data_IF_553418378808
#
_entry.id   IF_553418378808
#
_cell.length_a   1.000
_cell.length_b   1.000
_cell.length_c   1.000
_cell.angle_alpha   90.00
_cell.angle_beta   90.00
_cell.angle_gamma   90.00
#
_symmetry.space_group_name_H-M   'P 1'
#
loop_
_entity.id
_entity.type
_entity.pdbx_description
1 polymer ?
#
# COMPACT_ATOMS: atom_id res chain seq x y z
N UNK A 1 -2.50 4.14 -16.28
CA UNK A 1 -1.72 4.85 -15.74
C UNK A 1 -1.93 6.67 -16.58
N UNK A 2 -1.16 7.11 -15.90
CA UNK A 2 -1.22 7.91 -15.85
C UNK A 2 0.58 8.82 -16.20
N UNK A 3 0.79 9.04 -18.11
CA UNK A 3 2.25 9.41 -18.04
C UNK A 3 2.64 11.04 -17.68
N UNK A 4 3.71 10.80 -16.64
CA UNK A 4 4.31 12.27 -16.33
C UNK A 4 5.05 13.06 -17.06
N UNK A 5 5.53 11.87 -18.51
CA UNK A 5 6.73 12.67 -19.36
C UNK A 5 7.89 13.15 -18.88
N UNK A 6 8.49 12.83 -17.67
CA UNK A 6 9.45 13.02 -17.12
C UNK A 6 10.38 12.12 -17.42
N UNK A 7 11.79 13.07 -18.08
CA UNK A 7 13.26 12.29 -18.57
C UNK A 7 13.91 12.28 -17.77
N UNK A 8 14.95 11.16 -17.15
CA UNK A 8 15.72 10.90 -16.14
C UNK A 8 16.86 10.03 -16.22
N UNK A 9 18.55 10.46 -16.49
CA UNK A 9 19.45 9.72 -16.18
C UNK A 9 19.41 9.02 -14.74
N UNK A 10 20.16 7.49 -15.30
CA UNK A 10 20.24 6.93 -14.28
C UNK A 10 21.64 7.54 -13.81
N UNK A 11 21.90 7.49 -12.83
CA UNK A 11 23.44 7.67 -11.99
C UNK A 11 24.66 6.48 -12.42
N UNK A 12 25.45 6.45 -12.37
CA UNK A 12 26.53 5.82 -12.06
C UNK A 12 26.46 4.54 -11.46
N UNK A 13 26.04 4.34 -9.98
CA UNK A 13 25.17 3.63 -9.64
C UNK A 13 23.92 2.86 -9.99
N UNK A 14 23.46 3.40 -10.76
CA UNK A 14 21.86 2.54 -11.18
C UNK A 14 20.95 3.30 -10.45
N UNK A 15 21.08 4.32 -9.78
CA UNK A 15 20.08 5.21 -8.84
C UNK A 15 19.23 6.01 -9.74
N UNK A 16 18.05 6.47 -9.93
CA UNK A 16 17.08 7.12 -10.40
C UNK A 16 16.50 8.77 -9.59
N UNK A 17 16.80 9.74 -9.93
CA UNK A 17 15.89 10.54 -9.18
C UNK A 17 14.79 10.92 -8.74
N UNK A 18 13.53 10.63 -8.32
CA UNK A 18 12.19 11.33 -8.34
C UNK A 18 12.02 12.58 -7.91
N UNK A 19 11.37 13.72 -8.70
CA UNK A 19 11.03 14.75 -9.05
C UNK A 19 10.25 15.18 -7.58
N UNK A 20 10.78 16.32 -7.12
CA UNK A 20 10.06 16.89 -6.16
C UNK A 20 8.53 16.79 -5.88
N UNK A 21 7.91 17.22 -6.78
CA UNK A 21 6.71 17.50 -7.20
C UNK A 21 5.66 16.02 -7.31
N UNK A 22 6.25 15.45 -7.97
CA UNK A 22 5.60 13.55 -7.31
C UNK A 22 5.81 13.23 -6.15
N UNK A 23 7.16 13.43 -5.40
CA UNK A 23 7.16 13.14 -3.85
C UNK A 23 6.12 14.00 -3.15
N UNK A 24 6.16 15.12 -3.11
CA UNK A 24 4.88 16.02 -2.40
C UNK A 24 3.40 15.77 -2.62
N UNK A 25 3.39 15.15 -4.72
CA UNK A 25 1.99 14.74 -4.57
C UNK A 25 1.50 13.36 -3.69
N UNK A 26 2.59 12.78 -3.66
CA UNK A 26 2.80 11.18 -2.83
C UNK A 26 2.80 10.95 -1.55
N UNK A 27 3.49 12.77 -0.92
CA UNK A 27 3.30 12.55 0.24
C UNK A 27 5.06 11.25 0.56
N UNK A 28 6.05 11.36 -0.24
CA UNK A 28 7.23 10.44 0.01
C UNK A 28 8.38 11.25 0.45
N UNK A 29 8.67 11.48 1.56
CA UNK A 29 9.76 11.94 2.95
C UNK A 29 10.80 10.98 2.49
N UNK A 30 12.39 11.72 2.72
CA UNK A 30 13.49 11.08 2.59
C UNK A 30 13.28 9.80 3.86
N UNK A 31 14.33 8.57 3.02
CA UNK A 31 14.03 7.56 3.96
C UNK A 31 12.05 6.87 3.93
N UNK A 32 11.36 7.35 2.93
CA UNK A 32 10.08 6.64 2.45
C UNK A 32 10.67 5.15 2.06
N UNK A 33 10.28 3.86 2.73
CA UNK A 33 10.54 2.88 2.20
C UNK A 33 9.49 2.52 0.92
N UNK A 34 10.22 2.39 -0.61
CA UNK A 34 9.84 1.60 -1.73
C UNK A 34 10.10 0.49 -2.42
N UNK A 35 8.88 0.33 -2.64
CA UNK A 35 9.13 -1.03 -3.84
C UNK A 35 9.16 -1.14 -5.27
N UNK A 36 9.40 -2.20 -5.56
CA UNK A 36 9.89 -1.79 -6.75
C UNK A 36 9.25 -3.28 -7.25
N UNK A 37 8.85 -3.79 -8.42
CA UNK A 37 7.97 -4.40 -9.32
C UNK A 37 8.34 -4.29 -10.63
N UNK A 38 8.48 -5.66 -11.56
CA UNK A 38 9.00 -5.54 -13.00
C UNK A 38 7.51 -6.11 -13.57
N UNK A 39 7.08 -5.56 -14.49
CA UNK A 39 5.56 -6.13 -15.21
C UNK A 39 5.91 -5.96 -16.59
N UNK A 40 5.12 -6.04 -17.19
CA UNK A 40 4.95 -6.40 -18.45
C UNK A 40 5.19 -5.16 -19.55
N UNK A 41 4.94 -4.01 -18.76
CA UNK A 41 4.98 -2.69 -19.09
C UNK A 41 5.92 -2.09 -18.81
N UNK A 42 6.67 -2.63 -17.76
CA UNK A 42 8.28 -2.11 -17.13
C UNK A 42 8.49 -2.63 -15.53
N UNK A 43 9.38 -0.87 -14.94
CA UNK A 43 9.49 -1.17 -13.87
C UNK A 43 7.99 -0.10 -13.14
N UNK A 44 7.67 -1.14 -12.23
CA UNK A 44 6.68 0.07 -11.67
C UNK A 44 7.08 0.37 -9.97
N UNK A 45 6.55 1.06 -9.62
CA UNK A 45 7.81 1.69 -7.66
C UNK A 45 6.42 2.40 -7.36
N UNK A 46 6.25 1.62 -5.94
CA UNK A 46 5.11 1.96 -4.82
C UNK A 46 5.77 2.52 -3.48
N UNK A 47 4.83 2.93 -2.97
CA UNK A 47 5.06 3.45 -1.41
C UNK A 47 5.25 2.04 -0.91
N UNK A 48 6.56 1.43 0.02
CA UNK A 48 6.70 0.15 0.33
C UNK A 48 5.24 0.29 1.67
N UNK A 49 4.09 -0.60 2.04
CA UNK A 49 3.41 -1.06 3.11
C UNK A 49 3.04 -2.35 3.68
N UNK A 50 4.19 -1.95 4.65
CA UNK A 50 4.31 -3.68 5.38
C UNK A 50 3.16 -4.17 5.66
N UNK A 51 1.89 -3.30 6.02
CA UNK A 51 0.85 -3.98 6.87
C UNK A 51 -0.53 -3.73 6.10
N UNK A 52 0.01 -3.01 4.65
CA UNK A 52 -1.62 -2.76 3.86
C UNK A 52 -2.81 -3.71 3.60
N UNK A 53 -2.05 -5.25 3.55
CA UNK A 53 -3.28 -6.50 3.54
C UNK A 53 -3.68 -6.77 4.50
N UNK A 54 -3.18 -6.51 5.64
CA UNK A 54 -3.99 -6.99 6.89
C UNK A 54 -4.92 -6.06 7.09
N UNK A 55 -4.97 -4.45 6.92
CA UNK A 55 -5.60 -3.31 7.02
C UNK A 55 -6.67 -3.42 6.00
N UNK A 56 -6.37 -3.68 4.88
CA UNK A 56 -7.18 -4.28 3.74
C UNK A 56 -8.33 -5.41 4.41
N UNK A 57 -7.80 -6.92 4.59
CA UNK A 57 -8.70 -7.67 5.63
C UNK A 57 -9.51 -7.39 6.48
N UNK A 58 -9.12 -6.41 7.18
CA UNK A 58 -9.85 -5.76 8.65
C UNK A 58 -10.92 -4.82 8.05
N UNK A 59 -10.59 -3.65 7.06
CA UNK A 59 -11.75 -3.20 6.60
C UNK A 59 -12.77 -3.93 5.73
N UNK A 60 -12.64 -4.98 5.18
CA UNK A 60 -13.59 -5.90 4.69
C UNK A 60 -14.64 -7.28 5.85
N UNK A 61 -13.43 -7.13 6.74
CA UNK A 61 -14.24 -7.58 8.20
C UNK A 61 -15.19 -6.73 8.48
N UNK A 62 -14.90 -5.49 9.18
CA UNK A 62 -15.74 -4.94 9.36
C UNK A 62 -17.09 -4.17 8.71
N UNK A 63 -16.54 -4.46 7.28
CA UNK A 63 -18.12 -3.80 6.09
C UNK A 63 -18.85 -5.24 6.69
N UNK A 64 -18.21 -6.42 7.04
CA UNK A 64 -19.01 -7.56 6.68
C UNK A 64 -20.09 -7.63 7.96
N UNK A 65 -19.54 -7.11 9.26
CA UNK A 65 -19.92 -6.57 10.62
C UNK A 65 -21.42 -5.84 10.00
N UNK A 66 -21.14 -4.55 9.49
CA UNK A 66 -21.69 -3.72 9.49
C UNK A 66 -23.15 -4.01 8.79
N UNK A 67 -23.16 -4.70 7.85
CA UNK A 67 -24.04 -5.50 7.30
C UNK A 67 -25.05 -6.82 7.42
N UNK A 68 -24.59 -7.49 8.96
CA UNK A 68 -25.05 -8.30 9.04
C UNK A 68 -25.85 -8.05 10.55
N UNK A 69 -27.25 -8.63 11.10
CA UNK A 69 -27.95 -8.39 12.35
C UNK A 69 -27.74 -9.30 13.16
N UNK A 70 -26.96 -10.49 12.98
CA UNK A 70 -26.44 -11.68 13.78
C UNK A 70 -25.82 -11.35 15.00
N UNK A 71 -26.04 -11.63 16.17
CA UNK A 71 -25.10 -11.41 17.36
C UNK A 71 -24.36 -12.65 17.27
N UNK A 72 -24.25 -13.71 16.92
CA UNK A 72 -23.32 -14.55 16.88
C UNK A 72 -22.26 -14.62 15.63
N UNK A 73 -21.78 -13.85 15.28
CA UNK A 73 -21.12 -13.52 13.79
C UNK A 73 -20.15 -12.73 14.39
N UNK A 74 -21.16 -11.61 14.90
CA UNK A 74 -20.01 -10.29 15.60
C UNK A 74 -19.27 -11.09 15.97
N UNK A 75 -19.00 -11.99 17.16
CA UNK A 75 -18.14 -12.44 18.53
C UNK A 75 -16.79 -12.96 17.35
N UNK A 76 -16.73 -13.96 16.08
CA UNK A 76 -16.57 -14.39 15.58
C UNK A 76 -15.28 -13.32 14.67
N UNK A 77 -15.92 -12.51 14.34
CA UNK A 77 -15.50 -11.75 13.13
C UNK A 77 -14.66 -10.01 14.07
N UNK A 78 -14.82 -10.33 15.47
CA UNK A 78 -13.94 -9.34 16.19
C UNK A 78 -12.84 -9.60 16.75
N UNK A 79 -12.90 -11.21 17.31
CA UNK A 79 -12.09 -12.14 16.98
C UNK A 79 -10.63 -12.64 16.28
N UNK A 80 -11.35 -12.77 15.18
CA UNK A 80 -10.44 -12.48 13.95
C UNK A 80 -9.91 -11.28 13.59
N UNK A 81 -10.55 -10.39 13.87
CA UNK A 81 -9.92 -8.47 14.14
C UNK A 81 -9.00 -8.57 14.86
N UNK A 82 -8.88 -8.88 15.97
CA UNK A 82 -7.84 -9.19 16.93
C UNK A 82 -6.77 -9.97 16.74
N UNK A 83 -6.68 -10.83 16.42
CA UNK A 83 -5.54 -11.80 16.29
C UNK A 83 -5.07 -11.33 15.52
N UNK A 84 -5.38 -10.66 13.82
CA UNK A 84 -5.24 -9.82 12.82
C UNK A 84 -4.09 -8.70 13.00
N UNK A 85 -4.38 -8.18 14.11
CA UNK A 85 -4.00 -6.91 14.96
C UNK A 85 -2.70 -7.18 15.99
N UNK A 86 -2.54 -8.21 16.05
CA UNK A 86 -1.58 -8.97 17.23
C UNK A 86 -0.70 -9.58 16.69
N UNK A 87 -0.33 -10.40 15.16
CA UNK A 87 0.37 -10.83 14.75
C UNK A 87 0.67 -9.67 13.36
#
# INVERSE_FOLDING_TARGET
MKALGIIRKIDDLGRIVVPKEVRRAHGWDTNTPMEMFMSSEGLVIRKYRKDDEKSEIISKLITALEMMPDMTGEEHIKDAIEFIKKG
#
